data_IF_984516331851
#
_entry.id   IF_984516331851
#
_cell.length_a   1.000
_cell.length_b   1.000
_cell.length_c   1.000
_cell.angle_alpha   90.00
_cell.angle_beta   90.00
_cell.angle_gamma   90.00
#
_symmetry.space_group_name_H-M   'P 1'
#
loop_
_entity.id
_entity.type
_entity.pdbx_description
1 polymer ?
#
# COMPACT_ATOMS: atom_id res chain seq x y z
N UNK A 1 0.12 -6.17 -38.63
CA UNK A 1 -0.61 -7.80 -38.40
C UNK A 1 0.43 -8.34 -36.94
N UNK A 2 0.14 -8.16 -35.83
CA UNK A 2 1.16 -8.97 -35.20
C UNK A 2 0.28 -10.47 -35.00
N UNK A 3 1.25 -11.33 -35.18
CA UNK A 3 0.54 -12.80 -34.82
C UNK A 3 -0.01 -12.95 -33.10
N UNK A 4 -1.55 -13.39 -33.31
CA UNK A 4 -1.96 -13.48 -32.03
C UNK A 4 -1.63 -14.68 -31.60
N UNK A 5 -0.29 -14.74 -30.26
CA UNK A 5 0.05 -15.47 -29.80
C UNK A 5 -1.20 -16.71 -29.12
N UNK A 6 -1.02 -17.70 -29.57
CA UNK A 6 -2.11 -18.96 -29.33
C UNK A 6 -1.71 -19.04 -27.99
N UNK A 7 -2.63 -18.71 -27.23
CA UNK A 7 -2.20 -19.22 -25.88
C UNK A 7 -1.97 -20.72 -25.46
N UNK A 8 -0.52 -21.08 -24.98
CA UNK A 8 -0.54 -22.26 -24.82
C UNK A 8 -0.84 -23.23 -24.19
N UNK A 9 -1.36 -24.49 -24.18
CA UNK A 9 -2.61 -25.83 -23.63
C UNK A 9 -1.82 -25.27 -21.95
N UNK A 10 -0.63 -25.35 -21.44
CA UNK A 10 -0.85 -25.07 -20.35
C UNK A 10 -1.11 -23.87 -20.13
N UNK A 11 -1.21 -22.97 -20.44
CA UNK A 11 -1.79 -21.25 -19.69
C UNK A 11 -3.07 -21.50 -19.83
N UNK A 12 -3.82 -22.34 -21.31
CA UNK A 12 -5.59 -22.23 -20.84
C UNK A 12 -5.54 -23.37 -19.52
N UNK A 13 -4.83 -24.32 -19.69
CA UNK A 13 -4.99 -25.09 -18.46
C UNK A 13 -4.94 -24.72 -17.12
N UNK A 14 -4.07 -23.59 -16.99
CA UNK A 14 -4.00 -23.19 -15.53
C UNK A 14 -4.93 -22.50 -15.46
N UNK A 15 -5.37 -21.80 -16.57
CA UNK A 15 -6.71 -20.73 -16.00
C UNK A 15 -8.16 -21.57 -15.60
N UNK A 16 -8.15 -22.30 -16.08
CA UNK A 16 -9.39 -23.23 -15.85
C UNK A 16 -8.82 -23.55 -14.31
N UNK A 17 -8.12 -24.12 -13.93
CA UNK A 17 -7.46 -24.55 -12.47
C UNK A 17 -7.59 -23.57 -11.79
N UNK A 18 -7.27 -22.03 -11.92
CA UNK A 18 -7.34 -20.92 -11.15
C UNK A 18 -8.51 -20.55 -11.54
N UNK A 19 -9.24 -20.39 -12.34
CA UNK A 19 -10.20 -19.05 -12.45
C UNK A 19 -11.58 -19.62 -12.59
N UNK A 20 -11.65 -20.86 -13.21
CA UNK A 20 -13.37 -21.49 -12.95
C UNK A 20 -13.03 -22.56 -12.24
N UNK A 21 -14.05 -22.11 -11.08
CA UNK A 21 -14.61 -23.15 -10.18
C UNK A 21 -15.81 -24.13 -10.63
N UNK A 22 -15.18 -24.28 -12.23
CA UNK A 22 -16.26 -25.00 -12.23
C UNK A 22 -16.37 -26.48 -11.99
N UNK A 23 -17.18 -26.90 -11.57
CA UNK A 23 -17.83 -27.70 -10.72
C UNK A 23 -17.79 -29.48 -10.88
N UNK A 24 -17.08 -29.41 -12.41
CA UNK A 24 -16.23 -30.16 -12.97
C UNK A 24 -15.29 -30.58 -12.41
N UNK A 25 -14.25 -29.99 -12.47
CA UNK A 25 -12.45 -29.30 -12.01
C UNK A 25 -12.43 -29.16 -10.21
N UNK A 26 -13.51 -28.58 -9.59
CA UNK A 26 -13.64 -28.45 -8.32
C UNK A 26 -13.67 -29.47 -7.57
N UNK A 27 -13.70 -30.90 -8.42
CA UNK A 27 -13.62 -32.29 -7.31
C UNK A 27 -11.89 -33.04 -7.85
N UNK A 28 -11.19 -32.52 -8.58
CA UNK A 28 -10.10 -32.75 -8.39
C UNK A 28 -9.49 -32.05 -7.09
N UNK A 29 -9.10 -32.72 -6.77
CA UNK A 29 -8.02 -32.44 -5.08
C UNK A 29 -7.01 -31.45 -5.81
N UNK A 30 -6.45 -29.95 -5.69
CA UNK A 30 -5.42 -28.81 -6.32
C UNK A 30 -4.39 -29.99 -5.14
N UNK A 31 -4.48 -30.69 -4.04
CA UNK A 31 -3.89 -31.62 -3.56
C UNK A 31 -3.53 -33.32 -4.54
N UNK A 32 -3.22 -33.43 -5.28
CA UNK A 32 -3.19 -33.96 -6.37
C UNK A 32 -1.92 -33.60 -7.06
N UNK A 33 -1.79 -32.06 -7.49
CA UNK A 33 -1.23 -31.73 -8.43
C UNK A 33 0.69 -31.24 -7.31
N UNK A 34 1.34 -31.38 -8.17
CA UNK A 34 2.93 -31.16 -7.97
C UNK A 34 2.70 -29.59 -7.30
N UNK A 35 3.43 -29.81 -5.97
CA UNK A 35 3.61 -28.60 -4.83
C UNK A 35 3.76 -27.07 -5.83
N UNK A 36 4.71 -27.36 -6.87
CA UNK A 36 5.46 -25.93 -7.62
C UNK A 36 3.79 -25.63 -8.49
N UNK A 37 3.14 -26.66 -9.16
CA UNK A 37 1.85 -26.26 -9.74
C UNK A 37 0.85 -25.66 -8.84
N UNK A 38 0.61 -26.39 -7.82
CA UNK A 38 -0.23 -26.00 -6.70
C UNK A 38 0.17 -24.55 -6.42
N UNK A 39 1.29 -24.16 -5.94
CA UNK A 39 1.74 -22.67 -5.77
C UNK A 39 1.75 -22.02 -6.32
N UNK A 40 1.79 -22.28 -7.66
CA UNK A 40 1.53 -21.12 -9.00
C UNK A 40 -0.20 -20.43 -9.23
N UNK A 41 -1.04 -21.98 -9.23
CA UNK A 41 -2.37 -21.86 -9.44
C UNK A 41 -2.88 -21.12 -8.04
N UNK A 42 -2.31 -20.67 -6.92
CA UNK A 42 -2.47 -20.24 -5.79
C UNK A 42 -2.01 -18.74 -5.58
N UNK A 43 -0.81 -18.27 -5.81
CA UNK A 43 -0.39 -17.21 -6.98
C UNK A 43 -1.35 -16.53 -7.61
N UNK A 44 -1.74 -17.33 -9.18
CA UNK A 44 -2.55 -16.83 -10.16
C UNK A 44 -3.84 -16.43 -9.45
N UNK A 45 -4.40 -17.20 -8.36
CA UNK A 45 -5.53 -16.87 -7.89
C UNK A 45 -5.34 -15.19 -6.88
N UNK A 46 -4.23 -15.56 -6.12
CA UNK A 46 -4.29 -14.22 -5.52
C UNK A 46 -4.23 -13.32 -6.49
N UNK A 47 -3.13 -13.09 -7.48
CA UNK A 47 -3.18 -12.23 -7.91
C UNK A 47 -4.19 -11.27 -9.23
N UNK A 48 -5.35 -12.80 -9.54
CA UNK A 48 -6.23 -12.12 -10.13
C UNK A 48 -7.60 -11.67 -8.97
N UNK A 49 -7.39 -12.34 -7.62
CA UNK A 49 -8.44 -11.48 -6.54
C UNK A 49 -7.83 -9.64 -5.96
N UNK A 50 -6.70 -9.71 -6.51
CA UNK A 50 -6.00 -8.12 -6.19
C UNK A 50 -6.55 -7.37 -7.95
N UNK A 51 -6.40 -8.17 -8.83
CA UNK A 51 -6.77 -7.41 -10.27
C UNK A 51 -8.26 -6.74 -10.29
N UNK A 52 -9.20 -7.80 -9.52
CA UNK A 52 -10.73 -7.85 -9.52
C UNK A 52 -10.92 -6.91 -8.53
N UNK A 53 -10.45 -7.15 -7.35
CA UNK A 53 -10.05 -6.14 -6.39
C UNK A 53 -10.33 -4.58 -6.26
N UNK A 54 -9.09 -4.52 -7.50
CA UNK A 54 -8.49 -2.82 -8.00
C UNK A 54 -9.40 -2.48 -8.91
N UNK A 55 -10.19 -3.25 -9.34
CA UNK A 55 -11.02 -2.48 -10.40
C UNK A 55 -12.90 -2.60 -9.89
N UNK A 56 -13.51 -3.42 -9.06
CA UNK A 56 -14.42 -3.30 -8.45
C UNK A 56 -15.41 -2.05 -8.42
N UNK A 57 -14.83 -1.43 -8.13
CA UNK A 57 -15.59 0.28 -8.16
C UNK A 57 -15.78 0.68 -10.00
N UNK A 58 -15.49 0.23 -10.74
CA UNK A 58 -15.80 0.70 -11.99
C UNK A 58 -16.26 -0.51 -12.76
N UNK A 59 -15.89 -1.78 -12.83
CA UNK A 59 -16.37 -2.95 -12.94
C UNK A 59 -16.20 -4.30 -12.41
N UNK A 60 -17.52 -5.21 -12.73
CA UNK A 60 -17.51 -6.64 -12.41
C UNK A 60 -16.83 -7.14 -13.15
N UNK A 61 -15.69 -7.49 -13.16
CA UNK A 61 -15.16 -8.53 -13.80
C UNK A 61 -14.86 -10.14 -13.73
N UNK A 62 -15.41 -10.28 -15.04
CA UNK A 62 -15.60 -11.45 -15.01
C UNK A 62 -14.64 -12.68 -15.66
N UNK A 63 -14.19 -13.69 -15.01
CA UNK A 63 -13.14 -14.56 -14.98
C UNK A 63 -13.06 -15.48 -16.73
N UNK A 64 -13.79 -15.28 -17.12
CA UNK A 64 -13.90 -15.17 -18.92
C UNK A 64 -12.82 -14.32 -19.71
N UNK A 65 -12.34 -13.02 -18.71
CA UNK A 65 -12.03 -11.77 -19.02
C UNK A 65 -10.70 -12.25 -18.95
N UNK A 66 -10.11 -12.64 -18.33
CA UNK A 66 -8.91 -12.77 -17.50
C UNK A 66 -7.87 -13.56 -18.41
N UNK A 67 -6.56 -13.34 -19.03
CA UNK A 67 -5.93 -13.44 -19.91
C UNK A 67 -4.67 -14.21 -18.73
N UNK A 68 -3.94 -15.09 -19.59
CA UNK A 68 -3.07 -15.90 -18.34
C UNK A 68 -1.76 -16.28 -19.77
N UNK A 69 -0.76 -15.94 -19.29
CA UNK A 69 0.31 -15.55 -19.86
C UNK A 69 1.32 -17.24 -20.49
N UNK A 70 2.20 -17.17 -21.03
CA UNK A 70 2.63 -18.25 -21.44
C UNK A 70 3.77 -18.80 -19.93
N UNK A 71 3.63 -17.27 -19.09
CA UNK A 71 4.85 -17.59 -17.65
C UNK A 71 3.32 -17.89 -16.51
N UNK A 72 2.06 -18.55 -16.92
CA UNK A 72 0.78 -19.29 -15.99
C UNK A 72 0.92 -17.79 -14.66
N UNK A 73 0.85 -16.68 -15.38
CA UNK A 73 0.54 -15.32 -14.97
C UNK A 73 -0.55 -14.21 -15.11
N UNK A 74 -1.40 -13.64 -14.38
CA UNK A 74 -2.12 -12.77 -15.38
C UNK A 74 -1.24 -11.65 -16.99
N UNK A 75 -1.88 -11.84 -18.05
CA UNK A 75 -1.39 -11.19 -18.62
C UNK A 75 -2.01 -9.81 -18.92
N UNK A 76 -1.62 -8.78 -18.27
CA UNK A 76 -2.19 -7.64 -18.25
C UNK A 76 -2.45 -6.96 -18.94
N UNK A 77 -1.85 -6.64 -20.12
CA UNK A 77 -2.02 -6.16 -21.34
C UNK A 77 -3.71 -6.47 -22.17
N UNK A 78 -3.05 -8.04 -22.34
CA UNK A 78 -4.63 -8.84 -23.15
C UNK A 78 -5.94 -8.69 -21.95
N UNK A 79 -5.57 -8.63 -20.60
CA UNK A 79 -6.55 -8.87 -19.90
C UNK A 79 -6.95 -7.88 -19.80
N UNK A 80 -6.78 -6.63 -19.87
CA UNK A 80 -7.34 -4.90 -19.69
C UNK A 80 -7.88 -4.64 -21.51
N UNK A 81 -7.16 -5.27 -22.26
CA UNK A 81 -7.57 -4.80 -23.63
C UNK A 81 -9.37 -5.92 -23.31
N UNK A 82 -9.33 -6.84 -22.89
CA UNK A 82 -10.79 -8.51 -23.30
C UNK A 82 -11.79 -7.51 -22.31
N UNK A 83 -10.87 -6.26 -20.74
CA UNK A 83 -11.78 -6.06 -20.47
C UNK A 83 -12.77 -4.53 -20.85
N UNK A 84 -12.30 -3.90 -21.70
CA UNK A 84 -12.17 -2.77 -22.43
C UNK A 84 -12.96 -3.08 -23.74
N UNK A 85 -13.01 -4.41 -24.19
CA UNK A 85 -14.10 -4.64 -25.26
C UNK A 85 -15.26 -5.21 -25.07
N UNK A 86 -15.31 -5.64 -23.94
CA UNK A 86 -16.37 -6.66 -23.13
C UNK A 86 -17.07 -5.66 -22.39
N UNK A 87 -16.92 -4.53 -22.04
CA UNK A 87 -17.88 -3.12 -21.60
C UNK A 87 -18.54 -2.65 -22.36
N UNK A 88 -19.09 -1.47 -22.18
CA UNK A 88 -20.26 -0.12 -22.45
C UNK A 88 -19.14 0.67 -22.57
N UNK A 89 -19.33 1.47 -23.61
CA UNK A 89 -17.91 2.32 -23.75
C UNK A 89 -17.53 3.48 -22.76
N UNK A 90 -18.41 4.12 -21.94
CA UNK A 90 -18.25 4.43 -20.48
C UNK A 90 -17.34 4.03 -19.80
N UNK A 91 -17.70 2.63 -19.82
CA UNK A 91 -17.07 1.85 -18.57
C UNK A 91 -15.87 1.55 -18.83
N UNK A 92 -15.65 1.34 -20.52
CA UNK A 92 -14.40 1.22 -21.55
C UNK A 92 -13.11 1.99 -20.86
N UNK A 93 -13.92 3.30 -21.33
CA UNK A 93 -13.12 4.86 -20.66
C UNK A 93 -12.91 4.72 -19.74
N UNK A 94 -13.51 4.20 -18.51
CA UNK A 94 -12.94 4.46 -17.02
C UNK A 94 -12.20 3.57 -16.78
N UNK A 95 -12.50 2.38 -17.45
CA UNK A 95 -11.00 1.02 -17.59
C UNK A 95 -9.52 1.73 -18.06
N UNK A 96 -9.80 2.21 -19.31
CA UNK A 96 -8.64 3.07 -19.89
C UNK A 96 -8.29 3.66 -18.81
N UNK A 97 -8.41 4.86 -18.61
CA UNK A 97 -8.45 6.00 -17.70
C UNK A 97 -7.21 5.48 -16.37
N UNK A 98 -8.06 4.25 -15.64
CA UNK A 98 -7.10 4.27 -14.62
C UNK A 98 -6.46 3.21 -14.53
N UNK A 99 -6.05 2.85 -16.09
CA UNK A 99 -5.02 2.25 -16.36
C UNK A 99 -3.79 2.87 -17.22
N UNK A 100 -4.00 4.00 -16.81
CA UNK A 100 -3.07 5.09 -17.74
C UNK A 100 -2.86 4.60 -19.25
N UNK A 101 -4.11 4.49 -19.95
CA UNK A 101 -4.42 3.37 -21.87
C UNK A 101 -4.64 5.02 -22.14
N UNK A 102 -4.22 5.62 -22.28
CA UNK A 102 -4.17 7.04 -23.25
C UNK A 102 -4.33 7.01 -24.69
N UNK A 103 -3.97 6.52 -25.58
CA UNK A 103 -4.26 6.10 -26.78
C UNK A 103 -5.84 5.26 -27.04
N UNK A 104 -6.09 4.48 -25.82
CA UNK A 104 -7.15 3.76 -25.83
C UNK A 104 -8.27 4.46 -25.48
N UNK A 105 -8.06 5.15 -24.38
CA UNK A 105 -8.75 6.70 -24.10
C UNK A 105 -9.58 7.47 -25.49
N UNK A 106 -8.05 8.27 -26.33
CA UNK A 106 -8.15 8.99 -26.53
C UNK A 106 -9.36 8.28 -27.43
N UNK A 107 -9.15 7.24 -28.52
CA UNK A 107 -10.00 6.02 -29.38
C UNK A 107 -11.28 5.84 -29.01
N UNK A 108 -11.75 5.65 -27.38
CA UNK A 108 -12.59 5.60 -27.06
C UNK A 108 -13.76 6.73 -27.39
N UNK A 109 -13.39 7.86 -26.53
CA UNK A 109 -14.09 9.40 -26.44
C UNK A 109 -14.37 9.54 -27.86
N UNK A 110 -13.25 9.18 -28.95
CA UNK A 110 -13.72 9.66 -30.38
C UNK A 110 -15.09 8.93 -30.45
N UNK A 111 -15.51 7.79 -30.07
CA UNK A 111 -16.53 6.85 -30.82
C UNK A 111 -17.68 7.26 -29.43
N UNK A 112 -17.44 8.07 -28.51
CA UNK A 112 -18.54 8.40 -27.38
C UNK A 112 -19.56 9.58 -28.03
N UNK A 113 -20.91 9.25 -27.45
CA UNK A 113 -21.86 10.63 -28.06
C UNK A 113 -21.24 11.81 -27.03
N UNK A 114 -22.24 12.72 -26.91
CA UNK A 114 -22.20 14.22 -26.06
C UNK A 114 -22.76 13.79 -24.80
N UNK A 115 -23.99 13.25 -24.75
CA UNK A 115 -24.28 12.58 -23.25
C UNK A 115 -23.14 12.07 -22.59
N UNK A 116 -22.29 10.96 -22.87
CA UNK A 116 -22.01 10.43 -22.39
C UNK A 116 -20.13 11.18 -22.38
N UNK A 117 -19.70 11.88 -22.71
CA UNK A 117 -18.63 12.66 -22.58
C UNK A 117 -19.34 13.82 -21.79
N UNK A 118 -20.26 14.21 -21.36
CA UNK A 118 -20.92 14.97 -20.28
C UNK A 118 -20.99 14.48 -19.25
N UNK A 119 -21.19 13.03 -19.28
CA UNK A 119 -20.97 12.32 -17.68
C UNK A 119 -19.78 11.86 -17.45
N UNK A 120 -18.74 11.40 -18.64
CA UNK A 120 -16.94 11.52 -18.48
C UNK A 120 -16.86 12.67 -17.27
N UNK A 121 -17.18 13.73 -18.19
CA UNK A 121 -16.81 15.74 -17.52
C UNK A 121 -16.95 15.06 -16.18
N UNK A 122 -18.28 14.97 -15.65
CA UNK A 122 -18.67 15.18 -14.38
C UNK A 122 -18.50 14.25 -13.35
N UNK A 123 -17.93 13.41 -13.79
CA UNK A 123 -17.09 11.97 -12.67
C UNK A 123 -16.92 12.17 -11.63
N UNK A 124 -16.89 11.73 -10.56
CA UNK A 124 -16.57 11.56 -9.34
C UNK A 124 -15.29 11.48 -8.97
N UNK A 125 -14.74 10.44 -10.38
CA UNK A 125 -13.24 10.16 -10.27
C UNK A 125 -12.28 11.29 -10.77
N UNK A 126 -11.65 11.78 -10.25
CA UNK A 126 -10.77 12.54 -10.78
C UNK A 126 -9.93 12.21 -11.47
N UNK A 127 -9.42 10.90 -11.66
CA UNK A 127 -8.59 10.61 -12.47
C UNK A 127 -9.20 10.33 -13.94
N UNK A 128 -10.44 9.93 -13.99
CA UNK A 128 -11.36 10.08 -15.03
C UNK A 128 -11.74 10.85 -15.52
N UNK A 129 -12.16 11.77 -15.22
CA UNK A 129 -11.92 13.49 -15.19
C UNK A 129 -10.95 14.24 -15.84
N UNK A 130 -9.41 13.68 -15.45
CA UNK A 130 -8.35 14.71 -15.82
C UNK A 130 -8.10 13.57 -17.15
N UNK A 131 -8.26 12.33 -17.45
CA UNK A 131 -8.10 11.52 -18.62
C UNK A 131 -8.60 12.10 -19.65
N UNK A 132 -10.11 12.86 -19.31
CA UNK A 132 -11.38 13.50 -20.27
C UNK A 132 -10.65 14.89 -20.50
N UNK A 133 -9.91 15.71 -19.34
CA UNK A 133 -9.62 16.94 -19.86
C UNK A 133 -8.03 16.61 -20.63
N UNK A 134 -7.09 15.76 -20.29
CA UNK A 134 -6.31 15.62 -21.18
C UNK A 134 -5.93 15.58 -22.82
N UNK A 135 -7.38 14.70 -23.24
CA UNK A 135 -7.84 14.69 -24.39
C UNK A 135 -8.64 15.60 -25.06
N UNK A 136 -9.25 16.64 -23.94
CA UNK A 136 -9.97 17.90 -25.13
C UNK A 136 -8.33 19.48 -24.19
N UNK A 137 -7.47 18.77 -23.91
CA UNK A 137 -6.65 19.98 -23.74
C UNK A 137 -6.97 21.37 -23.19
N UNK A 138 -7.65 20.61 -21.85
CA UNK A 138 -8.03 21.30 -20.76
C UNK A 138 -6.94 21.27 -19.55
N UNK A 139 -6.77 22.09 -18.27
CA UNK A 139 -5.77 22.01 -17.64
C UNK A 139 -5.48 20.72 -16.68
N UNK A 140 -5.66 19.50 -17.19
CA UNK A 140 -5.93 18.19 -16.45
C UNK A 140 -4.98 18.37 -15.03
N UNK A 141 -3.69 19.05 -15.52
CA UNK A 141 -2.47 18.77 -14.44
C UNK A 141 -2.98 19.43 -12.96
N UNK A 142 -4.09 19.97 -12.86
CA UNK A 142 -4.43 20.80 -11.48
C UNK A 142 -4.72 19.57 -10.86
N UNK A 143 -5.63 18.34 -11.51
CA UNK A 143 -5.99 16.87 -10.64
C UNK A 143 -5.13 16.01 -10.13
N UNK A 144 -3.52 16.26 -9.92
CA UNK A 144 -2.56 15.80 -9.56
C UNK A 144 -2.40 14.88 -8.48
N UNK A 145 -2.97 16.18 -7.19
CA UNK A 145 -3.01 15.54 -6.07
C UNK A 145 -4.32 14.52 -5.83
N UNK A 146 -5.17 14.73 -6.13
CA UNK A 146 -6.88 14.08 -6.34
C UNK A 146 -6.74 12.99 -6.89
N UNK A 147 -6.21 12.71 -8.20
CA UNK A 147 -5.57 11.91 -9.54
C UNK A 147 -4.79 10.88 -8.46
N UNK A 148 -3.70 11.33 -8.05
CA UNK A 148 -2.65 10.27 -7.35
C UNK A 148 -3.45 9.59 -6.11
N UNK A 149 -3.98 10.45 -5.32
CA UNK A 149 -4.20 10.39 -3.88
C UNK A 149 -5.64 9.17 -4.09
N UNK A 150 -6.17 9.11 -5.35
CA UNK A 150 -7.02 8.23 -5.34
C UNK A 150 -6.95 7.18 -6.12
N UNK A 151 -5.75 6.89 -6.95
CA UNK A 151 -4.54 5.84 -7.33
C UNK A 151 -3.96 5.09 -6.35
N UNK A 152 -3.47 5.81 -5.50
CA UNK A 152 -2.94 4.90 -4.26
C UNK A 152 -3.88 4.35 -3.31
N UNK A 153 -5.07 5.17 -3.47
CA UNK A 153 -6.94 4.60 -2.32
C UNK A 153 -7.26 3.35 -3.15
N UNK A 154 -6.94 3.15 -4.61
CA UNK A 154 -7.75 2.05 -5.33
C UNK A 154 -6.36 1.00 -5.52
N UNK A 155 -5.42 1.47 -5.58
CA UNK A 155 -4.20 0.78 -5.86
C UNK A 155 -4.38 0.67 -7.40
N UNK A 156 -4.39 1.35 -8.13
CA UNK A 156 -4.74 1.57 -9.54
C UNK A 156 -2.67 2.60 -9.92
N UNK A 157 -1.58 1.50 -9.84
CA UNK A 157 -0.58 0.95 -9.81
C UNK A 157 0.18 2.29 -11.04
N UNK A 158 -0.15 1.68 -12.37
CA UNK A 158 -0.30 2.07 -13.67
C UNK A 158 -0.25 3.28 -13.23
N UNK A 159 -1.32 4.16 -13.51
CA UNK A 159 -1.80 5.24 -13.21
C UNK A 159 -1.23 6.30 -12.42
N UNK A 160 -0.90 5.52 -10.88
CA UNK A 160 -0.16 6.29 -9.87
C UNK A 160 1.61 6.77 -10.84
N UNK A 161 1.84 5.77 -10.89
CA UNK A 161 3.07 5.96 -11.67
C UNK A 161 3.14 6.80 -13.07
N UNK A 162 2.41 7.17 -13.46
CA UNK A 162 2.34 7.75 -14.97
C UNK A 162 1.82 9.19 -13.52
N UNK A 163 1.31 9.66 -13.41
CA UNK A 163 1.06 10.66 -12.34
C UNK A 163 2.53 11.15 -11.50
N UNK A 164 3.48 10.40 -10.91
CA UNK A 164 4.29 10.54 -10.18
C UNK A 164 5.62 11.19 -11.15
N UNK A 165 5.49 9.97 -12.39
CA UNK A 165 6.72 10.29 -13.75
C UNK A 165 6.35 11.88 -13.87
N UNK A 166 5.08 12.09 -13.92
CA UNK A 166 4.76 13.44 -14.08
C UNK A 166 5.12 14.80 -13.44
N UNK A 167 4.71 14.51 -12.40
CA UNK A 167 5.59 15.43 -11.53
C UNK A 167 7.02 15.42 -11.33
N UNK A 168 7.30 14.71 -11.86
CA UNK A 168 9.09 14.67 -11.72
C UNK A 168 9.69 13.76 -10.39
N UNK A 169 8.74 13.01 -10.09
CA UNK A 169 9.00 12.03 -8.51
C UNK A 169 9.56 10.80 -9.61
N UNK A 170 10.43 10.47 -10.45
CA UNK A 170 10.95 9.50 -10.95
C UNK A 170 12.21 8.31 -9.98
N UNK A 171 11.17 7.72 -9.28
CA UNK A 171 11.77 6.40 -8.24
C UNK A 171 12.42 5.67 -9.47
N UNK A 172 13.55 5.09 -9.67
CA UNK A 172 13.95 4.05 -9.57
C UNK A 172 13.60 2.46 -8.79
N UNK A 173 12.36 2.45 -9.58
CA UNK A 173 11.88 0.74 -8.78
C UNK A 173 12.58 -0.21 -9.30
N UNK A 174 13.35 -1.29 -7.98
CA UNK A 174 13.52 -2.51 -8.38
C UNK A 174 12.42 -3.12 -8.54
N UNK A 175 12.06 -3.91 -9.42
CA UNK A 175 10.30 -4.13 -9.44
C UNK A 175 10.62 -5.64 -9.15
N UNK A 176 10.08 -5.97 -8.00
CA UNK A 176 9.37 -7.35 -7.45
C UNK A 176 8.38 -7.89 -8.65
N UNK A 177 8.06 -7.19 -9.90
CA UNK A 177 6.54 -7.31 -10.51
C UNK A 177 7.10 -8.04 -11.78
N UNK A 178 5.86 -8.83 -11.84
CA UNK A 178 6.07 -9.87 -12.85
C UNK A 178 6.71 -9.10 -14.51
N UNK A 179 7.24 -9.92 -15.27
CA UNK A 179 7.01 -9.39 -16.89
C UNK A 179 5.96 -8.56 -17.66
N UNK A 180 5.08 -8.94 -16.70
CA UNK A 180 3.84 -8.53 -17.82
C UNK A 180 3.53 -6.99 -17.27
N UNK A 181 3.46 -6.91 -15.75
CA UNK A 181 3.23 -5.57 -15.40
C UNK A 181 4.01 -4.75 -15.27
N UNK A 182 5.71 -5.21 -15.63
CA UNK A 182 6.21 -4.27 -16.48
C UNK A 182 6.09 -3.25 -17.20
N UNK A 183 5.56 -3.88 -18.47
CA UNK A 183 5.82 -3.27 -19.58
C UNK A 183 4.70 -2.22 -19.60
N UNK A 184 3.43 -2.70 -18.81
CA UNK A 184 2.51 -1.50 -18.54
C UNK A 184 2.87 -0.35 -18.30
N UNK A 185 3.72 -0.48 -16.52
CA UNK A 185 4.08 0.40 -16.16
C UNK A 185 5.44 1.44 -17.05
N UNK A 186 5.89 0.40 -17.63
CA UNK A 186 7.32 1.55 -18.47
C UNK A 186 6.53 2.21 -19.70
N UNK A 187 5.08 1.85 -20.25
CA UNK A 187 4.78 2.11 -20.99
C UNK A 187 3.57 3.84 -20.25
N UNK A 188 3.41 3.62 -19.43
CA UNK A 188 3.03 5.04 -18.98
C UNK A 188 3.89 6.05 -18.06
N UNK A 189 4.88 5.31 -17.77
CA UNK A 189 6.07 6.03 -17.56
C UNK A 189 6.27 6.75 -19.05
N UNK A 190 6.56 6.03 -19.89
CA UNK A 190 7.11 7.07 -21.25
C UNK A 190 6.07 7.81 -21.65
N UNK A 191 4.36 7.78 -21.37
CA UNK A 191 3.72 8.35 -21.86
C UNK A 191 3.91 9.42 -20.95
N UNK A 192 4.35 9.74 -19.61
CA UNK A 192 4.02 10.85 -18.74
C UNK A 192 5.15 11.62 -19.25
N UNK A 193 6.65 10.77 -19.91
CA UNK A 193 7.29 11.46 -20.06
C UNK A 193 7.40 12.27 -21.32
N UNK A 194 6.61 11.75 -22.16
CA UNK A 194 6.37 12.20 -23.54
C UNK A 194 5.48 13.36 -23.33
N UNK A 195 4.77 13.46 -22.68
CA UNK A 195 3.82 14.91 -22.24
C UNK A 195 4.83 15.93 -21.59
N UNK A 196 5.71 15.55 -20.68
CA UNK A 196 6.34 16.38 -20.12
C UNK A 196 7.89 17.71 -21.29
N UNK A 197 7.84 17.02 -22.92
CA UNK A 197 8.32 17.13 -23.51
C UNK A 197 7.70 18.02 -24.83
N UNK A 198 6.19 18.07 -24.21
CA UNK A 198 5.32 18.60 -25.35
C UNK A 198 5.05 20.07 -24.85
N UNK A 199 5.35 20.77 -25.87
CA UNK A 199 5.35 22.62 -26.26
C UNK A 199 4.33 23.40 -25.23
N UNK A 200 3.40 22.52 -25.43
CA UNK A 200 1.65 22.74 -24.43
C UNK A 200 1.97 22.39 -22.85
N UNK A 201 3.10 21.96 -22.32
CA UNK A 201 3.25 21.32 -20.99
C UNK A 201 3.03 22.74 -19.97
N UNK A 202 2.40 22.82 -19.59
CA UNK A 202 2.43 23.98 -18.31
C UNK A 202 2.84 23.08 -16.63
N UNK A 203 4.15 23.30 -17.40
CA UNK A 203 4.85 22.72 -16.12
C UNK A 203 5.22 23.83 -14.55
N UNK A 204 4.82 24.59 -14.57
CA UNK A 204 4.01 25.74 -13.44
C UNK A 204 2.67 25.21 -12.92
N UNK A 205 1.84 24.55 -13.69
CA UNK A 205 1.25 23.92 -12.82
C UNK A 205 1.40 22.61 -11.91
N UNK A 206 2.30 22.45 -11.87
CA UNK A 206 2.86 21.06 -11.46
C UNK A 206 3.24 21.37 -10.35
N UNK A 207 3.06 20.53 -9.17
CA UNK A 207 3.66 20.66 -7.36
C UNK A 207 5.18 20.91 -7.33
N UNK A 208 5.41 21.83 -6.30
CA UNK A 208 7.46 22.35 -6.30
C UNK A 208 7.72 21.12 -5.48
N UNK A 209 8.96 20.99 -5.05
CA UNK A 209 9.65 20.24 -4.64
C UNK A 209 9.03 19.39 -3.33
N UNK A 210 8.78 20.70 -2.37
CA UNK A 210 8.10 20.83 -0.72
C UNK A 210 7.20 19.68 -0.79
N UNK A 211 6.21 20.43 -1.82
CA UNK A 211 4.71 20.00 -2.15
C UNK A 211 4.49 18.64 -2.49
N UNK A 212 5.41 18.36 -3.23
CA UNK A 212 5.77 16.79 -4.00
C UNK A 212 5.99 15.68 -3.11
N UNK A 213 7.09 16.01 -2.40
CA UNK A 213 7.77 15.14 -0.99
C UNK A 213 6.61 15.39 0.06
N UNK A 214 5.30 16.35 0.37
CA UNK A 214 4.25 16.06 1.01
C UNK A 214 2.98 15.23 0.30
N UNK A 215 3.00 15.08 -0.68
CA UNK A 215 1.74 14.20 -1.56
C UNK A 215 2.63 13.15 -1.16
N UNK A 216 3.73 12.71 -1.74
CA UNK A 216 4.43 11.00 -1.27
C UNK A 216 4.03 10.90 -0.17
N UNK A 217 4.22 11.42 0.63
CA UNK A 217 4.14 11.39 2.14
C UNK A 217 2.76 10.84 2.29
N UNK A 218 1.79 11.59 2.25
CA UNK A 218 0.74 11.42 1.96
C UNK A 218 0.05 10.33 1.61
N UNK A 219 0.52 9.76 0.22
CA UNK A 219 0.29 8.62 -0.51
C UNK A 219 0.54 7.39 0.18
N UNK A 220 1.99 7.02 0.67
CA UNK A 220 1.70 6.76 1.56
C UNK A 220 1.12 6.37 2.87
N UNK A 221 0.86 6.93 3.30
CA UNK A 221 -0.25 6.92 4.25
C UNK A 221 -1.60 6.51 3.43
N UNK A 222 -1.97 7.01 3.02
CA UNK A 222 -3.05 6.68 1.91
C UNK A 222 -2.91 5.15 1.71
N UNK A 223 -1.80 4.54 1.23
CA UNK A 223 -1.34 3.08 0.76
C UNK A 223 -1.70 2.42 2.01
N UNK A 224 -1.31 2.47 2.73
CA UNK A 224 -1.40 1.80 4.08
C UNK A 224 -2.54 1.26 4.87
N UNK A 225 -3.24 2.79 4.92
CA UNK A 225 -4.81 2.60 5.23
C UNK A 225 -5.49 2.27 4.39
N UNK A 226 -5.33 1.68 3.07
CA UNK A 226 -6.12 0.62 2.28
C UNK A 226 -5.85 -0.51 2.21
N UNK A 227 -4.62 -0.75 2.54
CA UNK A 227 -3.86 -1.90 2.56
C UNK A 227 -3.21 -2.02 0.93
N UNK A 228 -2.97 -1.21 0.17
CA UNK A 228 -2.68 -1.00 -0.95
C UNK A 228 -0.96 -1.83 -0.99
N UNK A 229 -0.53 -2.83 -0.82
CA UNK A 229 1.32 -2.90 -0.32
C UNK A 229 1.69 -2.97 -1.45
N UNK A 230 1.29 -3.25 -2.61
CA UNK A 230 1.71 -2.92 -3.68
C UNK A 230 2.31 -1.98 -4.20
N UNK A 231 1.41 -0.79 -3.79
CA UNK A 231 1.20 0.56 -4.24
C UNK A 231 2.37 1.16 -3.10
N UNK A 232 2.18 0.57 -1.87
CA UNK A 232 3.73 1.38 -1.01
C UNK A 232 4.74 1.13 -1.13
N UNK A 233 5.31 -0.36 -1.67
CA UNK A 233 6.40 -0.57 -2.46
C UNK A 233 6.76 0.07 -3.00
N UNK A 234 5.80 0.82 -4.02
CA UNK A 234 6.39 1.49 -5.46
C UNK A 234 6.51 3.12 -5.05
N UNK A 235 6.42 3.66 -3.57
CA UNK A 235 6.88 4.77 -3.18
C UNK A 235 7.92 4.43 -2.34
N UNK A 236 8.40 5.93 -2.26
CA UNK A 236 10.05 6.13 -1.67
C UNK A 236 9.55 6.54 -0.15
N UNK A 237 10.33 5.97 0.59
CA UNK A 237 9.80 5.80 2.54
C UNK A 237 10.95 6.17 2.90
N UNK A 238 10.92 7.39 2.67
CA UNK A 238 11.84 8.97 3.29
C UNK A 238 11.79 9.99 4.45
N UNK A 239 10.17 10.77 4.16
CA UNK A 239 9.69 10.99 5.38
C UNK A 239 8.40 11.06 5.37
N UNK A 240 7.51 10.44 5.82
CA UNK A 240 5.98 10.65 6.22
C UNK A 240 5.66 11.10 7.59
N UNK A 241 6.30 12.11 7.95
CA UNK A 241 6.13 12.54 9.27
C UNK A 241 5.04 13.93 9.22
N UNK A 242 5.24 14.70 8.32
CA UNK A 242 4.47 15.19 7.72
C UNK A 242 2.63 15.38 7.77
N UNK A 243 2.69 13.70 7.00
CA UNK A 243 1.46 13.40 6.47
C UNK A 243 0.84 13.00 7.73
N UNK A 244 1.47 12.68 9.29
CA UNK A 244 0.38 12.34 10.38
C UNK A 244 0.08 13.10 10.89
N UNK A 245 0.38 14.45 10.63
CA UNK A 245 -0.57 15.72 10.82
C UNK A 245 -1.71 15.83 9.99
N UNK A 246 -2.14 15.61 8.91
CA UNK A 246 -3.00 15.42 8.22
C UNK A 246 -4.15 14.06 8.58
N UNK A 247 -3.25 13.00 8.62
CA UNK A 247 -4.19 11.78 8.90
C UNK A 247 -4.61 12.04 10.89
N UNK A 248 -3.68 12.37 11.73
CA UNK A 248 -3.71 12.19 12.81
C UNK A 248 -3.78 14.10 13.80
N UNK A 249 -5.06 14.57 13.56
CA UNK A 249 -5.11 15.86 13.92
C UNK A 249 -4.79 16.52 15.31
N UNK A 250 -5.06 15.35 15.98
CA UNK A 250 -5.00 15.55 17.37
C UNK A 250 -4.41 14.74 17.99
N UNK A 251 -3.30 14.23 17.46
CA UNK A 251 -2.15 13.78 17.94
C UNK A 251 -2.63 11.93 18.44
N UNK A 252 -4.04 11.38 17.97
CA UNK A 252 -4.20 10.40 18.21
C UNK A 252 -4.12 9.48 17.17
N UNK A 253 -3.76 8.51 17.52
CA UNK A 253 -3.52 7.45 16.55
C UNK A 253 -4.58 6.23 16.74
N UNK A 254 -5.32 6.15 15.42
CA UNK A 254 -6.23 5.16 16.05
C UNK A 254 -5.45 3.62 15.93
N UNK A 255 -6.62 2.65 16.72
CA UNK A 255 -5.87 1.16 16.67
C UNK A 255 -5.97 0.72 15.85
N UNK A 256 -7.02 0.75 14.94
CA UNK A 256 -7.41 -0.40 13.18
C UNK A 256 -5.81 0.05 12.57
N UNK A 257 -5.23 1.60 12.53
CA UNK A 257 -4.07 1.47 11.96
C UNK A 257 -2.79 1.18 12.51
N UNK A 258 -2.64 1.35 13.68
CA UNK A 258 -1.49 0.32 13.99
C UNK A 258 -1.32 -1.65 13.81
N UNK A 259 -2.82 -1.76 13.52
CA UNK A 259 -3.13 -3.19 13.76
C UNK A 259 -2.93 -3.02 11.92
N UNK A 260 -2.80 -2.93 11.07
CA UNK A 260 -2.64 -2.37 9.47
C UNK A 260 -1.28 -2.81 9.54
N UNK A 261 -0.76 -1.91 9.99
CA UNK A 261 0.77 -2.08 10.49
C UNK A 261 1.14 -3.14 10.83
N UNK A 262 0.96 -4.17 11.77
CA UNK A 262 1.01 -4.82 12.54
C UNK A 262 1.04 -6.47 11.45
N UNK A 263 -0.32 -6.39 10.87
CA UNK A 263 -0.55 -7.28 10.24
C UNK A 263 0.31 -7.14 8.52
N UNK A 264 0.93 -6.23 8.39
CA UNK A 264 1.53 -5.96 6.89
C UNK A 264 2.43 -7.27 6.08
N UNK A 265 1.78 -7.56 5.13
CA UNK A 265 2.92 -8.87 4.71
C UNK A 265 4.66 -8.71 4.62
N UNK A 266 5.25 -9.77 4.58
CA UNK A 266 6.51 -10.02 5.08
C UNK A 266 7.79 -8.88 3.76
N UNK A 267 7.37 -8.92 2.93
CA UNK A 267 7.98 -8.13 2.07
C UNK A 267 7.83 -6.32 1.64
N UNK A 268 6.80 -5.73 2.34
CA UNK A 268 6.69 -5.14 2.68
C UNK A 268 6.82 -4.29 4.26
N UNK A 269 7.32 -5.43 4.95
CA UNK A 269 7.94 -5.24 6.27
C UNK A 269 8.82 -4.13 6.55
N UNK A 270 9.76 -4.12 6.05
CA UNK A 270 10.73 -2.77 6.09
C UNK A 270 10.30 -1.27 5.91
N UNK A 271 9.35 -1.22 5.40
CA UNK A 271 8.46 -0.13 4.88
C UNK A 271 7.96 0.65 6.18
N UNK A 272 6.72 -0.67 6.26
CA UNK A 272 5.63 -0.15 7.30
C UNK A 272 6.14 -0.63 8.82
N UNK A 273 7.52 -0.72 9.18
CA UNK A 273 7.96 -0.96 10.44
C UNK A 273 9.01 0.48 10.76
N UNK A 274 9.64 1.25 8.94
CA UNK A 274 9.66 2.56 9.46
C UNK A 274 8.75 3.25 9.46
N UNK A 275 7.37 3.04 8.77
CA UNK A 275 6.50 4.12 9.18
C UNK A 275 5.76 4.04 10.96
N UNK A 276 5.83 3.04 11.47
CA UNK A 276 5.59 2.90 12.92
C UNK A 276 6.72 3.59 13.81
N UNK A 277 8.09 3.40 13.11
CA UNK A 277 8.73 3.90 13.85
C UNK A 277 8.54 5.57 14.10
N UNK A 278 8.70 6.06 12.80
CA UNK A 278 8.27 7.66 12.51
C UNK A 278 6.90 8.24 13.42
N UNK A 279 5.80 6.99 13.05
CA UNK A 279 4.60 7.11 13.95
C UNK A 279 4.64 7.40 15.56
N UNK A 280 5.63 6.28 15.67
CA UNK A 280 6.17 6.57 17.21
C UNK A 280 7.01 7.44 18.30
N UNK A 281 7.49 8.20 17.37
CA UNK A 281 8.86 9.24 17.39
C UNK A 281 7.97 10.77 17.38
N UNK A 282 6.82 10.48 16.29
CA UNK A 282 6.05 11.97 15.88
C UNK A 282 4.96 12.21 16.88
N UNK A 283 4.22 11.04 17.80
CA UNK A 283 2.92 11.09 18.46
C UNK A 283 3.42 11.59 19.64
N UNK A 284 4.48 11.98 20.46
CA UNK A 284 4.77 12.80 21.63
C UNK A 284 5.05 14.25 21.48
N UNK A 285 5.67 14.53 19.98
CA UNK A 285 5.75 15.96 19.72
C UNK A 285 4.49 16.79 19.58
N UNK A 286 3.64 15.77 18.59
CA UNK A 286 2.08 16.25 18.50
C UNK A 286 1.66 16.87 19.86
N UNK A 287 1.89 15.83 20.84
CA UNK A 287 1.28 16.52 22.10
C UNK A 287 1.62 17.69 23.10
N UNK A 288 2.95 18.11 22.68
CA UNK A 288 3.61 19.38 23.16
C UNK A 288 2.90 20.34 23.50
N UNK A 289 2.16 20.32 22.38
CA UNK A 289 1.49 21.89 21.64
C UNK A 289 0.12 22.19 21.98
N UNK A 290 -0.10 21.36 23.23
CA UNK A 290 -1.86 21.30 23.56
C UNK A 290 -1.61 21.00 25.33
N UNK A 291 -2.09 21.84 26.11
CA UNK A 291 -1.77 21.30 27.71
C UNK A 291 -2.36 20.95 28.19
N UNK A 292 -3.34 19.80 27.88
CA UNK A 292 -4.58 19.37 28.81
C UNK A 292 -4.89 17.84 28.13
N UNK A 293 -4.14 16.72 27.73
CA UNK A 293 -4.80 15.85 27.29
C UNK A 293 -4.10 14.53 27.09
N UNK A 294 -2.87 14.62 28.58
CA UNK A 294 -2.13 13.73 28.76
C UNK A 294 -2.83 12.21 29.16
N UNK A 295 -4.04 11.79 29.50
CA UNK A 295 -5.07 11.04 30.26
C UNK A 295 -5.35 9.91 29.19
N UNK A 296 -5.55 10.38 28.29
CA UNK A 296 -6.10 9.52 27.40
C UNK A 296 -5.61 8.39 26.33
N UNK A 297 -4.47 7.90 26.38
CA UNK A 297 -3.53 7.19 25.86
C UNK A 297 -3.31 5.29 26.58
N UNK A 298 -3.06 6.21 27.73
CA UNK A 298 -3.04 4.99 28.73
C UNK A 298 -4.20 3.96 28.95
N UNK A 299 -5.34 4.56 28.66
CA UNK A 299 -6.62 3.84 29.02
C UNK A 299 -6.85 2.49 27.67
N UNK A 300 -6.66 2.82 26.56
CA UNK A 300 -6.80 2.48 25.75
C UNK A 300 -5.42 1.66 25.25
N UNK A 301 -4.38 1.95 25.59
CA UNK A 301 -3.22 1.25 25.43
C UNK A 301 -3.52 -0.33 26.37
N UNK A 302 -3.67 0.15 27.35
CA UNK A 302 -4.08 -0.99 28.03
C UNK A 302 -4.91 -1.55 28.13
N UNK A 303 -5.97 -1.30 27.09
CA UNK A 303 -7.07 -2.61 27.19
C UNK A 303 -6.31 -3.03 25.70
N UNK A 304 -5.91 -3.21 24.91
CA UNK A 304 -4.86 -3.83 24.21
C UNK A 304 -3.74 -4.71 24.22
N UNK A 305 -3.39 -4.72 25.92
CA UNK A 305 -2.55 -5.75 26.73
C UNK A 305 -3.68 -6.97 27.09
N UNK A 306 -4.94 -6.84 27.22
CA UNK A 306 -6.07 -7.54 27.71
C UNK A 306 -5.88 -8.59 26.31
N UNK A 307 -5.89 -8.19 25.23
CA UNK A 307 -6.67 -9.33 24.16
C UNK A 307 -5.13 -9.93 23.48
N UNK A 308 -5.37 -11.06 22.55
CA UNK A 308 -4.18 -11.63 21.83
C UNK A 308 -3.19 -10.82 20.88
N UNK A 309 -3.82 -9.79 21.36
CA UNK A 309 -2.44 -8.56 20.77
C UNK A 309 -1.50 -8.28 20.61
N UNK A 310 -0.84 -8.43 22.36
CA UNK A 310 0.43 -8.10 23.10
C UNK A 310 1.31 -9.03 22.13
N UNK A 311 1.39 -10.06 21.60
CA UNK A 311 2.89 -10.23 20.94
C UNK A 311 2.62 -9.51 19.57
N UNK A 312 1.89 -8.90 19.01
CA UNK A 312 2.16 -7.91 17.80
C UNK A 312 2.68 -6.87 18.34
N UNK A 313 2.51 -6.12 19.42
CA UNK A 313 2.88 -5.21 20.42
C UNK A 313 4.11 -5.01 21.01
N UNK A 314 4.22 -6.48 21.28
CA UNK A 314 5.39 -6.97 22.12
C UNK A 314 6.80 -6.96 20.76
N UNK A 315 6.36 -7.41 19.27
CA UNK A 315 7.34 -7.07 18.64
C UNK A 315 7.61 -5.52 18.06
N UNK A 316 6.56 -4.51 18.16
CA UNK A 316 6.74 -3.63 17.89
C UNK A 316 7.53 -3.12 18.55
N UNK A 317 7.70 -2.93 19.90
CA UNK A 317 8.50 -2.94 21.07
C UNK A 317 9.79 -3.51 20.95
N UNK A 318 10.16 -4.67 20.83
CA UNK A 318 11.29 -5.48 20.41
C UNK A 318 11.67 -4.94 18.94
N UNK A 319 11.41 -4.80 18.40
CA UNK A 319 12.09 -4.33 16.79
C UNK A 319 12.73 -2.54 17.33
N UNK A 320 11.97 -1.61 18.10
CA UNK A 320 12.87 -1.01 18.38
C UNK A 320 13.92 -1.03 18.94
N UNK A 321 14.01 -2.14 19.60
CA UNK A 321 15.21 -2.20 21.21
C UNK A 321 16.57 -2.92 19.84
N UNK A 322 15.91 -3.63 18.81
CA UNK A 322 17.37 -4.72 18.07
C UNK A 322 18.54 -4.14 17.29
N UNK A 323 17.90 -2.61 17.13
CA UNK A 323 18.81 -2.12 15.51
C UNK A 323 19.77 -0.98 15.41
N UNK A 324 19.55 -0.39 16.38
CA UNK A 324 20.35 0.90 16.90
C UNK A 324 20.87 0.89 17.81
N UNK A 325 22.18 0.65 18.05
CA UNK A 325 23.85 1.05 18.91
C UNK A 325 24.02 2.12 19.12
N UNK A 326 23.11 2.81 18.56
CA UNK A 326 23.25 4.87 18.94
C UNK A 326 21.98 4.68 20.02
N UNK A 327 22.56 5.76 21.37
CA UNK A 327 21.64 6.31 22.38
C UNK A 327 20.88 7.08 21.73
N UNK A 328 19.20 6.04 21.56
CA UNK A 328 18.17 6.82 22.02
C UNK A 328 17.87 7.17 23.04
N UNK A 329 17.72 7.95 23.78
CA UNK A 329 17.37 8.61 25.24
C UNK A 329 17.31 7.18 26.07
N UNK A 330 17.98 7.10 26.67
CA UNK A 330 17.86 5.68 27.77
C UNK A 330 16.40 6.07 28.46
N UNK A 331 15.98 7.04 28.53
CA UNK A 331 15.29 7.83 29.72
C UNK A 331 13.91 7.78 28.84
N UNK A 332 13.52 8.29 27.55
CA UNK A 332 12.69 7.43 26.90
C UNK A 332 11.96 6.43 26.70
N UNK A 333 12.87 5.67 26.31
CA UNK A 333 12.72 3.66 26.46
C UNK A 333 12.38 3.37 27.83
N UNK A 334 13.27 3.70 28.62
CA UNK A 334 13.21 3.19 30.04
C UNK A 334 11.68 3.70 30.39
N UNK A 335 11.14 4.91 30.39
CA UNK A 335 10.03 5.40 30.95
C UNK A 335 8.72 5.22 29.90
N UNK A 336 9.05 4.81 28.93
CA UNK A 336 7.97 3.63 28.31
C UNK A 336 8.19 2.31 28.46
N UNK A 337 9.29 1.66 28.38
CA UNK A 337 8.77 0.41 28.88
C UNK A 337 8.76 0.40 30.81
N UNK A 338 8.80 1.48 31.45
CA UNK A 338 8.62 1.56 32.73
C UNK A 338 7.42 1.85 33.26
N UNK A 339 6.67 2.90 32.61
CA UNK A 339 4.88 3.23 32.03
C UNK A 339 4.44 1.74 31.76
N UNK A 340 4.93 0.83 31.02
CA UNK A 340 4.38 -0.73 30.47
C UNK A 340 4.75 -1.60 31.52
N UNK A 341 5.61 -1.54 32.54
CA UNK A 341 5.85 -2.23 33.46
C UNK A 341 4.93 -2.04 34.85
N UNK A 342 4.66 -1.26 35.05
CA UNK A 342 3.90 -0.43 36.09
C UNK A 342 2.89 -0.79 36.21
N UNK A 343 2.05 -1.05 34.16
CA UNK A 343 0.86 -1.99 34.24
C UNK A 343 0.83 -3.50 34.90
N UNK A 344 1.90 -3.89 34.68
CA UNK A 344 1.48 -5.50 35.32
C UNK A 344 1.76 -5.50 36.58
N UNK A 345 2.14 -4.86 37.70
CA UNK A 345 1.86 -4.55 39.39
C UNK A 345 0.93 -4.75 39.83
N UNK A 346 -0.38 -4.35 39.03
CA UNK A 346 -1.59 -4.24 40.02
C UNK A 346 -2.76 -5.29 39.35
N UNK A 347 -2.41 -6.18 38.71
CA UNK A 347 -2.76 -7.37 39.24
C UNK A 347 -2.20 -8.24 39.94
N UNK A 348 -2.14 -8.68 41.42
CA UNK A 348 -2.05 -9.45 42.19
C UNK A 348 -1.68 -10.64 41.82
N UNK A 349 -0.57 -11.36 41.23
CA UNK A 349 -0.09 -12.47 41.29
C UNK A 349 1.40 -13.25 40.79
N UNK A 350 2.36 -13.03 42.07
CA UNK A 350 3.26 -13.44 41.72
C UNK A 350 4.22 -13.23 43.06
N UNK A 351 3.78 -13.48 44.69
CA UNK A 351 4.57 -13.75 45.31
C UNK A 351 5.77 -15.24 44.94
N UNK A 352 6.94 -15.67 45.19
CA UNK A 352 7.84 -16.04 45.08
C UNK A 352 8.24 -16.74 43.85
N UNK A 353 9.60 -16.07 43.45
CA UNK A 353 11.19 -16.68 42.85
C UNK A 353 11.89 -15.75 42.18
N UNK A 354 12.62 -15.64 43.17
CA UNK A 354 14.22 -15.44 42.32
C UNK A 354 14.97 -14.73 43.78
N UNK A 355 15.06 -15.23 44.53
CA UNK A 355 16.54 -14.65 45.76
C UNK A 355 17.66 -15.33 45.06
N UNK A 356 18.91 -14.52 44.90
CA UNK A 356 20.18 -15.30 44.67
C UNK A 356 20.41 -14.57 42.98
N UNK A 357 21.38 -14.42 42.70
CA UNK A 357 22.67 -13.99 44.01
C UNK A 357 22.95 -12.33 42.95
N UNK A 358 24.92 -11.87 43.82
CA UNK A 358 24.86 -11.20 42.55
C UNK A 358 25.37 -9.64 43.26
N UNK A 359 25.70 -9.35 45.16
CA UNK A 359 26.66 -8.30 44.91
C UNK A 359 26.93 -8.04 46.30
N UNK A 360 28.06 -8.35 47.02
CA UNK A 360 28.43 -7.19 47.95
C UNK A 360 30.30 -8.11 48.36
N UNK A 361 30.97 -7.71 47.36
CA UNK A 361 32.25 -7.19 47.58
C UNK A 361 32.44 -6.72 49.05
N UNK A 362 33.51 -6.49 49.99
CA UNK A 362 34.27 -5.44 50.49
C UNK A 362 33.58 -4.65 51.81
N UNK A 363 33.81 -5.36 53.33
CA UNK A 363 33.63 -4.83 54.70
C UNK A 363 34.43 -5.37 56.10
N UNK A 364 35.38 -5.38 55.71
CA UNK A 364 35.99 -6.08 56.86
C UNK A 364 35.70 -5.38 58.57
N UNK A 365 35.41 -5.60 59.76
CA UNK A 365 36.11 -5.80 60.74
C UNK A 365 35.07 -6.47 61.84
N UNK A 366 35.30 -6.83 62.68
CA UNK A 366 36.37 -7.51 63.69
C UNK A 366 35.67 -7.03 64.84
N UNK A 367 34.81 -7.96 65.50
CA UNK A 367 35.64 -8.39 67.37
C UNK A 367 33.75 -8.89 68.02
N UNK A 368 34.01 -9.74 68.67
CA UNK A 368 34.07 -10.15 69.77
C UNK A 368 32.60 -10.27 70.55
N UNK A 369 32.52 -11.51 70.95
CA UNK A 369 31.53 -12.13 71.93
C UNK A 369 30.79 -10.96 72.99
N UNK A 370 29.56 -11.57 73.07
CA UNK A 370 29.08 -12.85 74.37
C UNK A 370 28.00 -13.19 73.42
#
# INVERSE_FOLDING_TARGET
MTAESVASLQSNCMRLLALVGDTTFSLLPITLLPASLSDLVEQLRQDVKLFVRAHQSIVDIQPTWICVSSACRIDYPATLMRCIEATDPTTAFQLAAVNALHQRCVTIWNSLDYSQRGHLNKSPNPVVVAAAWRITERPYLLFYDDACSTAARNGWSTVLQFWLTLIGDEHELEPELGPEEAILLEEARNDARNVRQQPEFRAHLLPQNDERQRLVARLIIIAVKNQQWHILNQLPVDDAEEAFYHFFPDGRIQLSFLHILASSPRWVRSKTDWIARALLKWAPRSRGNTPRKQHYMVADVQHLFRSSAYDDVLRICEMSSTRNGKEMDLFQERVFIQQMCCIQNNTGFFNDILVDDVTSSEGLYSRKCI
#
